data_IF_037656766673
#
_entry.id   IF_037656766673
#
_cell.length_a   1.000
_cell.length_b   1.000
_cell.length_c   1.000
_cell.angle_alpha   90.00
_cell.angle_beta   90.00
_cell.angle_gamma   90.00
#
_symmetry.space_group_name_H-M   'P 1'
#
loop_
_entity.id
_entity.type
_entity.pdbx_description
1 polymer ?
#
# COMPACT_ATOMS: atom_id res chain seq x y z
N UNK A 1 6.36 10.25 -10.35
CA UNK A 1 5.27 10.91 -9.22
C UNK A 1 4.37 10.80 -10.89
N UNK A 2 2.96 10.07 -10.59
CA UNK A 2 1.84 9.93 -11.95
C UNK A 2 0.62 9.90 -11.47
N UNK A 3 0.13 10.76 -10.00
CA UNK A 3 -0.89 11.17 -9.40
C UNK A 3 -1.18 12.33 -10.43
N UNK A 4 -2.59 12.70 -10.45
CA UNK A 4 -3.18 13.42 -11.64
C UNK A 4 -3.33 13.48 -12.91
N UNK A 5 -3.35 11.89 -13.19
CA UNK A 5 -3.44 11.79 -15.01
C UNK A 5 -4.72 10.84 -15.06
N UNK A 6 -4.97 10.34 -16.32
CA UNK A 6 -6.02 9.23 -17.11
C UNK A 6 -5.26 7.92 -17.07
N UNK A 7 -4.04 7.61 -16.24
CA UNK A 7 -3.78 6.32 -16.49
C UNK A 7 -5.09 5.48 -15.95
N UNK A 8 -5.07 3.81 -16.67
CA UNK A 8 -6.71 3.30 -16.20
C UNK A 8 -6.53 1.98 -16.42
N UNK A 9 -7.26 1.08 -15.81
CA UNK A 9 -7.08 -0.33 -15.74
C UNK A 9 -6.37 -0.73 -14.39
N UNK A 10 -5.65 -1.61 -14.41
CA UNK A 10 -5.01 -2.48 -13.19
C UNK A 10 -3.46 -2.18 -13.00
N UNK A 11 -3.00 -1.92 -11.59
CA UNK A 11 -1.82 -1.90 -11.07
C UNK A 11 -1.33 -2.78 -10.18
N UNK A 12 0.08 -3.06 -10.76
CA UNK A 12 0.84 -3.87 -9.94
C UNK A 12 2.06 -3.39 -9.15
N UNK A 13 1.96 -3.87 -7.80
CA UNK A 13 2.99 -2.85 -7.01
C UNK A 13 3.95 -4.01 -6.56
N UNK A 14 4.57 -4.88 -7.43
CA UNK A 14 4.84 -6.39 -6.86
C UNK A 14 6.45 -6.22 -7.18
N UNK A 15 6.61 -5.56 -8.29
CA UNK A 15 7.65 -5.20 -8.99
C UNK A 15 8.48 -4.01 -9.20
N UNK A 16 8.55 -3.52 -8.04
CA UNK A 16 8.66 -1.81 -8.06
C UNK A 16 10.26 -1.61 -7.72
N UNK A 17 11.38 -0.66 -8.26
CA UNK A 17 12.39 -1.01 -8.48
C UNK A 17 12.79 -0.24 -6.63
N UNK A 18 14.14 -1.14 -6.14
CA UNK A 18 14.01 -0.91 -4.47
C UNK A 18 15.38 0.06 -4.32
N UNK A 19 14.98 1.33 -5.29
CA UNK A 19 15.17 2.96 -5.00
C UNK A 19 13.72 3.83 -5.32
N UNK A 20 12.62 2.79 -5.17
CA UNK A 20 11.49 4.41 -5.30
C UNK A 20 10.76 4.79 -4.01
N UNK A 21 11.56 5.27 -3.61
CA UNK A 21 10.81 5.72 -2.26
C UNK A 21 9.79 6.48 -1.88
N UNK A 22 9.03 7.10 -2.99
CA UNK A 22 8.13 7.15 -3.04
C UNK A 22 7.35 7.34 -4.46
N UNK A 23 6.04 6.62 -4.36
CA UNK A 23 5.00 6.19 -5.61
C UNK A 23 3.81 7.07 -4.95
N UNK A 24 3.35 8.23 -5.97
CA UNK A 24 2.36 8.93 -5.88
C UNK A 24 1.42 8.44 -7.44
N UNK A 25 0.27 7.89 -7.04
CA UNK A 25 -0.85 7.38 -7.63
C UNK A 25 -2.17 7.82 -7.70
N UNK A 26 -2.51 8.55 -6.73
CA UNK A 26 -3.86 9.18 -6.37
C UNK A 26 -4.47 10.13 -8.01
N UNK A 27 -5.37 10.05 -7.72
CA UNK A 27 -6.36 11.57 -8.70
C UNK A 27 -5.74 10.46 -10.16
N UNK A 28 -6.39 9.26 -10.57
CA UNK A 28 -6.34 8.08 -12.05
C UNK A 28 -7.31 7.49 -11.76
N UNK A 29 -7.80 6.81 -13.11
CA UNK A 29 -8.83 5.95 -13.94
C UNK A 29 -8.39 4.53 -13.33
N UNK A 30 -7.49 3.91 -12.51
CA UNK A 30 -7.62 3.20 -11.91
C UNK A 30 -9.01 2.39 -11.65
N UNK A 31 -9.04 1.42 -12.16
CA UNK A 31 -10.26 -0.04 -11.50
C UNK A 31 -9.70 -1.15 -11.53
N UNK A 32 -9.32 -1.70 -10.25
CA UNK A 32 -9.57 -3.10 -9.13
C UNK A 32 -9.61 -2.71 -8.01
N UNK A 33 -10.37 -3.79 -7.69
CA UNK A 33 -10.84 -3.98 -6.30
C UNK A 33 -9.23 -3.94 -5.07
N UNK A 34 -8.24 -4.94 -5.61
CA UNK A 34 -7.48 -5.37 -4.71
C UNK A 34 -6.02 -5.08 -5.35
N UNK A 35 -5.14 -4.41 -4.66
CA UNK A 35 -3.89 -3.83 -5.02
C UNK A 35 -2.94 -4.33 -4.01
N UNK A 36 -2.17 -5.22 -5.20
CA UNK A 36 -1.09 -6.35 -4.80
C UNK A 36 0.22 -5.46 -4.32
N UNK A 37 1.01 -5.56 -3.24
CA UNK A 37 2.36 -4.84 -3.08
C UNK A 37 3.51 -6.29 -3.44
N UNK A 38 4.58 -6.30 -3.30
CA UNK A 38 5.85 -6.82 -3.01
C UNK A 38 5.86 -7.37 -1.24
N UNK A 39 5.88 -8.71 -1.01
CA UNK A 39 6.39 -9.03 0.63
C UNK A 39 7.12 -8.16 1.27
N UNK A 40 8.95 -8.47 0.41
CA UNK A 40 9.55 -7.38 0.73
C UNK A 40 9.50 -5.78 0.90
N UNK A 41 8.49 -5.57 1.45
CA UNK A 41 8.12 -4.27 1.51
C UNK A 41 9.32 -3.19 1.77
N UNK A 42 10.37 -3.47 2.30
CA UNK A 42 11.49 -2.66 2.97
C UNK A 42 11.78 -2.07 1.73
N UNK A 43 11.66 -2.15 0.58
CA UNK A 43 12.23 -1.34 -0.66
C UNK A 43 11.32 -0.44 -1.25
N UNK A 44 10.47 0.15 -0.29
CA UNK A 44 9.20 1.16 -0.61
C UNK A 44 8.89 2.26 0.40
N UNK A 45 9.31 3.49 0.98
CA UNK A 45 8.96 4.13 1.46
C UNK A 45 7.62 4.50 1.97
N UNK A 46 7.10 5.02 1.12
CA UNK A 46 5.75 5.50 0.91
C UNK A 46 5.06 5.46 -0.51
N UNK A 47 3.74 4.42 -0.65
CA UNK A 47 2.72 4.79 -1.50
C UNK A 47 1.48 5.21 -1.21
N UNK A 48 1.01 6.33 -2.09
CA UNK A 48 -0.42 6.86 -2.39
C UNK A 48 -1.54 6.96 -2.76
N UNK A 49 -2.74 6.30 -2.70
CA UNK A 49 -3.69 5.76 -3.99
C UNK A 49 -5.29 6.22 -3.44
N UNK A 50 -5.83 6.66 -4.28
CA UNK A 50 -7.47 7.31 -4.03
C UNK A 50 -7.86 6.38 -2.75
N UNK A 51 -8.74 6.72 -2.25
CA UNK A 51 -9.35 6.15 -0.82
C UNK A 51 -10.77 5.69 -1.26
N UNK A 52 -10.89 4.77 -1.18
CA UNK A 52 -12.56 3.88 -1.89
C UNK A 52 -12.40 3.89 -2.92
N UNK A 53 -11.33 3.81 -3.70
CA UNK A 53 -11.32 3.16 -5.11
C UNK A 53 -10.81 1.54 -5.08
N UNK A 54 -10.45 1.30 -4.14
CA UNK A 54 -9.70 0.09 -4.04
C UNK A 54 -10.60 -0.60 -2.60
N UNK A 55 -10.93 -1.99 -2.60
CA UNK A 55 -11.85 -2.62 -1.54
C UNK A 55 -10.42 -3.27 -0.78
N UNK A 56 -9.56 -3.84 -1.00
CA UNK A 56 -8.40 -3.96 -0.27
C UNK A 56 -6.89 -3.72 -0.58
N UNK A 57 -5.58 -4.11 0.53
CA UNK A 57 -4.55 -3.93 0.09
C UNK A 57 -3.80 -5.05 0.83
N UNK A 58 -3.35 -6.02 -0.52
CA UNK A 58 -2.77 -7.23 0.05
C UNK A 58 -1.22 -7.24 -0.64
N UNK A 59 0.06 -7.94 0.45
CA UNK A 59 1.03 -8.42 -0.39
C UNK A 59 0.97 -10.18 -1.42
N UNK A 60 2.14 -10.18 -2.04
CA UNK A 60 2.35 -11.22 -2.67
C UNK A 60 1.82 -12.42 -2.14
N UNK A 61 2.11 -12.40 -0.59
CA UNK A 61 1.70 -13.71 -0.23
C UNK A 61 0.62 -13.96 0.57
N UNK A 62 -0.64 -12.61 0.36
CA UNK A 62 -1.68 -12.88 0.76
C UNK A 62 -2.13 -12.09 1.66
N UNK A 63 -0.72 -11.33 2.57
CA UNK A 63 -0.62 -10.77 3.85
C UNK A 63 -1.69 -9.29 3.67
N UNK A 64 -2.77 -8.74 4.38
CA UNK A 64 -3.48 -7.53 4.71
C UNK A 64 -1.93 -6.16 4.97
N UNK A 65 -2.36 -5.66 4.12
CA UNK A 65 -1.29 -4.06 4.04
C UNK A 65 -2.45 -3.00 4.82
N UNK A 66 -1.89 -2.80 5.82
CA UNK A 66 -3.04 -1.37 6.22
C UNK A 66 -2.01 0.14 6.25
N UNK A 67 -3.48 0.42 5.78
CA UNK A 67 -3.13 1.47 4.88
C UNK A 67 -3.36 2.80 6.16
N UNK A 68 -2.96 4.38 6.12
CA UNK A 68 -3.02 4.97 6.81
C UNK A 68 -3.96 6.28 5.87
N UNK A 69 -4.64 6.46 6.04
CA UNK A 69 -6.34 7.87 5.72
C UNK A 69 -5.52 8.34 5.80
N UNK A 70 -5.37 9.82 4.87
CA UNK A 70 -4.61 11.03 4.95
C UNK A 70 -6.33 11.69 5.71
N UNK A 71 -5.54 12.95 6.23
CA UNK A 71 -5.97 14.36 7.45
C UNK A 71 -7.62 14.78 6.28
N UNK A 72 -7.50 14.75 5.18
CA UNK A 72 -8.42 15.01 4.07
C UNK A 72 -9.66 13.79 3.76
N UNK A 73 -9.64 12.64 4.21
CA UNK A 73 -9.83 11.90 4.22
C UNK A 73 -9.60 10.82 2.53
N UNK A 74 -9.10 11.59 1.49
CA UNK A 74 -9.22 10.96 -0.20
C UNK A 74 -8.09 10.35 -0.28
N UNK A 75 -7.13 10.25 0.22
CA UNK A 75 -6.10 9.61 0.28
C UNK A 75 -5.48 8.60 1.25
N UNK A 76 -5.31 7.03 0.54
CA UNK A 76 -4.98 6.15 1.42
C UNK A 76 -3.30 6.17 1.53
N UNK A 77 -2.09 5.95 2.44
CA UNK A 77 -0.99 5.53 2.19
C UNK A 77 -0.90 4.31 3.15
N UNK A 78 0.47 3.52 2.36
CA UNK A 78 1.26 3.01 2.99
C UNK A 78 2.61 3.74 3.25
N UNK A 79 3.00 3.47 4.19
CA UNK A 79 4.51 4.38 5.11
C UNK A 79 5.03 3.39 5.77
N UNK A 80 6.55 3.05 5.20
CA UNK A 80 6.79 1.89 6.35
C UNK A 80 8.40 2.08 6.75
N UNK A 81 8.20 2.46 7.77
CA UNK A 81 9.29 3.59 8.84
C UNK A 81 8.92 2.90 10.13
N UNK A 82 9.94 1.98 10.49
CA UNK A 82 10.41 1.11 11.53
C UNK A 82 9.19 1.29 13.12
N UNK A 83 8.63 0.09 12.18
CA UNK A 83 8.00 -0.60 13.31
C UNK A 83 8.71 -1.96 13.73
N UNK A 84 9.58 -2.00 14.30
CA UNK A 84 10.17 -3.53 14.42
C UNK A 84 9.27 -4.26 16.02
N UNK A 85 8.12 -4.46 15.31
CA UNK A 85 6.95 -5.78 15.39
C UNK A 85 6.36 -6.42 14.92
N UNK A 86 6.90 -7.52 14.30
CA UNK A 86 5.84 -8.88 14.05
C UNK A 86 5.26 -9.39 15.07
N UNK A 87 3.54 -8.98 14.82
CA UNK A 87 2.77 -8.99 15.86
C UNK A 87 2.38 -10.89 14.82
N UNK A 88 3.22 -11.93 15.49
CA UNK A 88 2.75 -13.35 14.89
C UNK A 88 1.61 -13.39 16.30
N UNK A 89 0.09 -13.44 15.56
CA UNK A 89 -0.63 -13.99 16.48
C UNK A 89 -0.49 -15.65 16.59
N UNK A 90 0.37 -15.69 17.50
CA UNK A 90 0.32 -16.86 17.75
C UNK A 90 1.10 -16.98 19.77
N UNK A 91 -0.53 -17.18 19.92
CA UNK A 91 -0.24 -17.81 21.53
C UNK A 91 -0.18 -16.24 22.76
N UNK A 92 -0.92 -16.68 23.85
CA UNK A 92 -1.20 -15.99 25.19
C UNK A 92 0.24 -16.00 25.43
N UNK A 93 0.62 -15.27 27.31
CA UNK A 93 -0.36 -14.80 27.79
C UNK A 93 0.15 -13.47 28.81
N UNK A 94 -0.32 -13.33 29.50
CA UNK A 94 -0.18 -12.24 30.62
C UNK A 94 0.59 -11.98 31.80
N UNK A 95 1.52 -11.15 31.80
CA UNK A 95 1.94 -10.78 33.13
C UNK A 95 2.33 -9.58 32.93
#
# INVERSE_FOLDING_TARGET
MLQDNRLSGSIDLRFLPRKLENCRLEQNGFEQEVVVFASDRSNMFTASLDNGKFQSFVDADGGEVPMNVSANGKVVSLSIWWTSLTTRVCGSVIQ
#
